data_IF_947986112165
#
_entry.id   IF_947986112165
#
_cell.length_a   1.000
_cell.length_b   1.000
_cell.length_c   1.000
_cell.angle_alpha   90.00
_cell.angle_beta   90.00
_cell.angle_gamma   90.00
#
_symmetry.space_group_name_H-M   'P 1'
#
loop_
_entity.id
_entity.type
_entity.pdbx_description
1 polymer ?
#
# COMPACT_ATOMS: atom_id res chain seq x y z
N UNK A 1 -22.24 6.29 43.25
CA UNK A 1 -20.61 6.26 42.86
C UNK A 1 -20.29 5.90 41.05
N UNK A 2 -19.60 6.92 41.22
CA UNK A 2 -18.82 7.42 39.07
C UNK A 2 -17.96 6.46 39.05
N UNK A 3 -18.03 5.65 38.18
CA UNK A 3 -16.91 4.74 37.61
C UNK A 3 -16.59 6.25 35.74
N UNK A 4 -15.08 6.49 36.95
CA UNK A 4 -14.46 7.65 35.84
C UNK A 4 -14.09 6.26 34.12
N UNK A 5 -14.64 6.86 33.09
CA UNK A 5 -14.29 6.27 31.85
C UNK A 5 -12.52 6.51 31.68
N UNK A 6 -11.29 5.69 31.85
CA UNK A 6 -10.34 6.35 30.93
C UNK A 6 -10.48 6.47 29.80
N UNK A 7 -10.58 7.65 29.46
CA UNK A 7 -10.19 7.23 27.78
C UNK A 7 -8.60 7.69 27.95
N UNK A 8 -7.81 6.46 27.53
CA UNK A 8 -6.69 6.26 26.96
C UNK A 8 -6.28 7.10 26.11
N UNK A 9 -5.40 8.59 26.13
CA UNK A 9 -5.60 9.10 24.97
C UNK A 9 -3.75 8.69 24.42
N UNK A 10 -4.04 8.31 23.97
CA UNK A 10 -2.34 7.80 23.13
C UNK A 10 -1.96 8.79 21.89
N UNK A 11 -1.14 9.75 22.71
CA UNK A 11 -0.19 10.48 22.17
C UNK A 11 0.04 9.97 21.48
N UNK A 12 -0.46 9.87 19.93
CA UNK A 12 0.57 9.48 18.86
C UNK A 12 1.75 10.91 18.49
N UNK A 13 2.68 10.91 18.72
CA UNK A 13 3.71 11.82 18.20
C UNK A 13 3.53 12.02 16.89
N UNK A 14 2.76 12.44 16.12
CA UNK A 14 2.85 13.08 14.92
C UNK A 14 4.21 13.82 14.61
N UNK A 15 4.95 12.33 13.79
CA UNK A 15 5.43 12.83 12.63
C UNK A 15 5.16 13.36 11.73
N UNK A 16 5.18 14.79 12.02
CA UNK A 16 4.81 15.87 10.42
C UNK A 16 5.83 14.42 9.31
N UNK A 17 4.68 14.46 8.42
CA UNK A 17 5.11 14.42 6.88
C UNK A 17 4.92 15.76 6.01
N UNK A 18 6.10 16.09 7.02
CA UNK A 18 6.71 17.90 6.54
C UNK A 18 7.08 17.87 5.26
N UNK A 19 6.33 18.29 4.25
CA UNK A 19 6.48 18.89 3.13
C UNK A 19 7.90 19.68 3.36
N UNK A 20 8.71 20.05 3.90
CA UNK A 20 9.60 20.74 4.36
C UNK A 20 9.98 21.06 2.29
N UNK A 21 9.59 22.03 1.88
CA UNK A 21 10.76 22.91 1.23
C UNK A 21 11.85 23.16 1.65
N UNK A 22 12.73 22.35 1.64
CA UNK A 22 13.83 22.78 2.14
C UNK A 22 14.62 23.74 1.23
N UNK A 23 14.30 24.91 1.48
CA UNK A 23 14.70 26.53 1.19
C UNK A 23 15.98 26.10 1.00
N UNK A 24 16.52 26.28 -0.35
CA UNK A 24 18.28 25.67 -0.36
C UNK A 24 18.91 26.52 -0.02
N UNK A 25 19.80 25.64 0.75
CA UNK A 25 20.92 26.49 1.92
C UNK A 25 22.11 26.82 0.46
N UNK A 26 21.63 28.29 0.21
CA UNK A 26 23.33 29.01 -0.68
C UNK A 26 24.29 28.96 -0.08
N UNK A 27 25.34 27.72 -0.32
CA UNK A 27 26.29 28.42 0.51
C UNK A 27 27.26 28.88 -0.79
N UNK A 28 27.82 30.16 -0.17
CA UNK A 28 28.17 30.83 -1.72
C UNK A 28 29.27 30.33 -2.71
N UNK A 29 29.34 30.40 -3.59
CA UNK A 29 30.50 30.49 -4.57
C UNK A 29 31.90 29.61 -4.06
N UNK A 30 32.23 28.72 -4.18
CA UNK A 30 33.45 28.38 -5.18
C UNK A 30 33.37 28.03 -6.40
N UNK A 31 33.88 29.02 -7.31
CA UNK A 31 33.92 28.67 -8.94
C UNK A 31 34.39 27.46 -9.46
N UNK A 32 34.06 26.69 -10.08
CA UNK A 32 34.17 25.06 -10.02
C UNK A 32 35.51 25.64 -11.56
N UNK A 33 36.29 25.03 -11.12
CA UNK A 33 37.92 25.08 -11.54
C UNK A 33 38.14 24.02 -12.70
N UNK A 34 36.77 23.63 -13.66
CA UNK A 34 37.22 22.99 -14.41
C UNK A 34 36.19 22.61 -15.52
N UNK A 35 35.86 23.31 -16.79
CA UNK A 35 35.15 22.92 -17.68
C UNK A 35 34.89 21.86 -18.23
N UNK A 36 35.70 20.22 -17.73
CA UNK A 36 35.98 18.84 -18.24
C UNK A 36 35.02 18.68 -17.32
N UNK A 37 34.69 18.82 -15.98
CA UNK A 37 33.57 18.30 -15.51
C UNK A 37 32.18 18.12 -16.06
N UNK A 38 31.78 19.77 -16.48
CA UNK A 38 30.39 19.64 -17.17
C UNK A 38 30.72 19.35 -18.58
N UNK A 39 31.29 18.98 -19.42
CA UNK A 39 31.23 18.31 -20.65
C UNK A 39 31.19 16.85 -20.92
N UNK A 40 31.98 16.34 -19.61
CA UNK A 40 31.07 15.09 -19.54
C UNK A 40 29.85 14.53 -19.42
N UNK A 41 28.95 15.63 -18.37
CA UNK A 41 27.70 14.62 -18.10
C UNK A 41 27.11 14.99 -19.36
N UNK A 42 27.04 16.25 -20.25
CA UNK A 42 26.64 15.59 -21.46
C UNK A 42 26.47 15.25 -22.73
N UNK A 43 27.11 14.14 -22.27
CA UNK A 43 27.90 12.97 -23.48
C UNK A 43 27.49 11.66 -23.06
N UNK A 44 27.28 11.04 -21.66
CA UNK A 44 26.31 9.97 -21.36
C UNK A 44 25.02 9.86 -22.11
N UNK A 45 24.55 9.41 -22.92
CA UNK A 45 23.61 9.06 -23.82
C UNK A 45 23.34 8.12 -22.40
N UNK A 46 22.28 7.83 -21.52
CA UNK A 46 22.27 6.70 -20.75
C UNK A 46 21.07 6.14 -21.60
N UNK A 47 22.05 4.74 -22.08
CA UNK A 47 21.11 4.35 -22.61
C UNK A 47 20.20 3.73 -22.32
N UNK A 48 19.04 3.60 -22.74
CA UNK A 48 17.53 3.48 -22.98
C UNK A 48 18.05 2.09 -22.35
N UNK A 49 17.70 1.56 -21.16
CA UNK A 49 17.70 0.15 -20.83
C UNK A 49 16.10 -0.12 -20.89
N UNK A 50 15.30 -0.59 -21.74
CA UNK A 50 14.09 -0.90 -22.86
C UNK A 50 14.14 -2.38 -21.32
N UNK A 51 13.95 -2.21 -20.19
CA UNK A 51 13.60 -3.36 -19.21
C UNK A 51 11.71 -3.16 -19.10
N UNK A 52 11.20 -3.36 -20.17
CA UNK A 52 10.00 -4.17 -20.39
C UNK A 52 8.76 -3.66 -19.88
N UNK A 53 8.99 -2.88 -18.72
CA UNK A 53 7.47 -2.34 -17.82
C UNK A 53 8.00 -0.64 -17.94
N UNK A 54 7.19 0.03 -18.64
CA UNK A 54 6.99 1.59 -18.43
C UNK A 54 6.61 2.24 -17.08
N UNK A 55 7.36 2.11 -16.16
CA UNK A 55 7.30 2.99 -14.95
C UNK A 55 6.06 4.17 -15.29
N UNK A 56 4.94 3.79 -13.93
CA UNK A 56 4.27 4.67 -14.04
C UNK A 56 4.03 6.43 -14.18
N UNK A 57 4.75 6.81 -13.07
CA UNK A 57 5.40 8.06 -13.00
C UNK A 57 6.28 8.54 -13.51
N UNK A 58 6.58 7.99 -14.45
CA UNK A 58 7.91 8.60 -15.61
C UNK A 58 7.49 8.47 -16.73
N UNK A 59 6.18 7.78 -17.16
CA UNK A 59 5.17 8.14 -18.15
C UNK A 59 4.74 9.43 -18.12
N UNK A 60 4.67 9.78 -16.49
CA UNK A 60 3.89 11.35 -16.72
C UNK A 60 4.81 12.77 -16.66
N UNK A 61 5.67 12.23 -17.05
CA UNK A 61 7.12 13.20 -16.98
C UNK A 61 7.20 13.64 -18.61
N UNK A 62 7.67 14.70 -18.29
CA UNK A 62 8.08 16.13 -19.92
C UNK A 62 9.58 15.59 -20.07
N UNK A 63 10.17 15.75 -21.39
CA UNK A 63 10.96 15.08 -21.89
C UNK A 63 12.50 14.83 -21.07
N UNK A 64 12.15 16.58 -20.71
CA UNK A 64 13.22 17.41 -19.80
C UNK A 64 13.38 16.31 -18.28
N UNK A 65 12.07 16.06 -17.89
CA UNK A 65 12.24 15.72 -16.79
C UNK A 65 12.36 14.08 -16.67
N UNK A 66 12.46 13.34 -17.37
CA UNK A 66 12.58 12.30 -18.01
C UNK A 66 14.23 11.82 -17.72
N UNK A 67 14.90 13.20 -18.80
CA UNK A 67 16.29 12.84 -18.66
C UNK A 67 16.47 13.32 -17.12
N UNK A 68 15.98 14.06 -16.75
CA UNK A 68 16.61 14.50 -14.63
C UNK A 68 16.09 12.83 -14.31
N UNK A 69 15.06 12.61 -14.45
CA UNK A 69 14.99 11.20 -13.73
C UNK A 69 15.75 9.88 -13.71
N UNK A 70 15.91 9.81 -15.07
CA UNK A 70 17.25 8.66 -15.80
C UNK A 70 18.71 9.23 -14.72
N UNK A 71 19.01 10.43 -15.32
CA UNK A 71 20.14 10.74 -14.39
C UNK A 71 20.10 10.76 -12.70
N UNK A 72 18.92 11.14 -12.04
CA UNK A 72 18.41 10.87 -10.94
C UNK A 72 18.77 8.89 -10.28
N UNK A 73 18.16 8.64 -11.22
CA UNK A 73 18.15 7.01 -10.61
C UNK A 73 19.63 6.36 -11.24
N UNK A 74 20.34 6.46 -12.00
CA UNK A 74 21.94 5.97 -12.91
C UNK A 74 22.74 6.74 -11.42
N UNK A 75 22.46 7.97 -11.06
CA UNK A 75 23.58 8.17 -9.91
C UNK A 75 22.94 7.69 -8.37
N UNK A 76 21.88 7.57 -8.22
CA UNK A 76 21.40 6.47 -7.17
C UNK A 76 22.04 4.99 -6.89
N UNK A 77 21.74 4.43 -8.25
CA UNK A 77 22.12 3.09 -8.61
C UNK A 77 23.88 2.81 -8.84
N UNK A 78 24.03 3.91 -8.97
CA UNK A 78 25.88 3.97 -8.76
C UNK A 78 25.91 4.33 -7.44
N UNK A 79 25.34 4.74 -6.17
CA UNK A 79 26.06 5.02 -5.13
C UNK A 79 26.61 6.41 -5.36
N UNK A 80 26.85 7.40 -6.31
CA UNK A 80 27.43 8.68 -6.34
C UNK A 80 26.87 9.89 -5.16
N UNK A 81 28.22 10.37 -4.36
CA UNK A 81 27.33 11.10 -3.26
C UNK A 81 26.97 12.39 -3.82
N UNK A 82 27.55 12.51 -5.01
CA UNK A 82 26.66 13.69 -5.63
C UNK A 82 27.25 13.71 -7.56
N UNK A 83 25.78 14.26 -8.17
CA UNK A 83 25.88 14.58 -9.58
C UNK A 83 25.28 15.36 -10.08
N UNK A 84 25.65 16.10 -11.50
CA UNK A 84 24.88 17.16 -11.92
C UNK A 84 23.65 16.79 -12.50
N UNK A 85 22.43 17.83 -12.71
CA UNK A 85 21.20 17.23 -13.40
C UNK A 85 21.48 18.17 -14.44
N UNK A 86 21.08 17.73 -15.22
CA UNK A 86 19.80 18.63 -16.60
C UNK A 86 18.89 19.90 -16.09
N UNK A 87 18.25 19.19 -15.06
CA UNK A 87 17.06 19.71 -14.71
C UNK A 87 17.94 21.23 -13.72
N UNK A 88 17.14 22.16 -13.54
CA UNK A 88 17.81 23.81 -12.78
C UNK A 88 16.90 24.12 -12.12
N UNK A 89 15.19 23.95 -11.84
CA UNK A 89 14.16 24.07 -11.03
C UNK A 89 13.96 23.32 -10.27
N UNK A 90 13.92 23.46 -8.67
CA UNK A 90 13.67 23.07 -7.57
C UNK A 90 12.42 22.12 -7.78
N UNK A 91 11.41 22.75 -7.95
CA UNK A 91 10.39 21.95 -7.89
C UNK A 91 10.05 20.91 -8.84
N UNK A 92 10.84 21.00 -10.05
CA UNK A 92 10.95 20.21 -11.04
C UNK A 92 11.86 19.09 -10.46
N UNK A 93 13.10 19.67 -9.74
CA UNK A 93 13.95 18.57 -9.65
C UNK A 93 13.30 17.54 -8.36
N UNK A 94 12.24 18.33 -7.04
CA UNK A 94 11.32 17.80 -6.35
C UNK A 94 10.59 16.55 -6.80
N UNK A 95 9.69 16.89 -7.93
CA UNK A 95 8.49 16.71 -8.58
C UNK A 95 9.31 15.14 -9.44
N UNK A 96 10.24 15.31 -9.88
CA UNK A 96 10.94 14.27 -10.83
C UNK A 96 11.80 13.42 -9.60
N UNK A 97 12.43 13.56 -8.34
CA UNK A 97 13.28 12.82 -7.49
C UNK A 97 11.86 12.21 -7.08
N UNK A 98 10.23 12.38 -6.58
CA UNK A 98 9.53 11.90 -6.16
C UNK A 98 9.26 10.67 -7.01
N UNK A 99 8.78 10.97 -8.64
CA UNK A 99 8.75 9.98 -9.23
C UNK A 99 9.55 8.90 -9.57
N UNK A 100 10.67 9.06 -9.37
CA UNK A 100 11.76 7.76 -9.15
C UNK A 100 11.28 7.40 -7.74
N UNK A 101 10.98 8.00 -6.62
CA UNK A 101 11.12 7.07 -5.58
C UNK A 101 9.76 5.92 -5.67
N UNK A 102 8.70 6.55 -6.27
CA UNK A 102 7.25 6.26 -6.30
C UNK A 102 7.33 5.09 -7.30
N UNK A 103 8.06 5.01 -8.29
CA UNK A 103 8.35 4.21 -9.48
C UNK A 103 9.31 3.01 -8.76
N UNK A 104 10.00 3.62 -7.99
CA UNK A 104 11.08 2.24 -7.66
C UNK A 104 11.29 2.15 -6.23
N UNK A 105 10.52 1.63 -5.60
CA UNK A 105 10.42 0.25 -4.18
C UNK A 105 11.92 0.10 -3.47
N UNK A 106 12.80 -0.53 -4.16
CA UNK A 106 13.51 -1.32 -4.17
C UNK A 106 14.83 -0.44 -4.04
N UNK A 107 15.02 1.10 -3.85
CA UNK A 107 15.58 2.20 -3.50
C UNK A 107 15.54 2.41 -1.90
N UNK A 108 15.38 1.43 -1.09
CA UNK A 108 15.03 1.70 0.08
C UNK A 108 16.53 2.28 0.67
N UNK A 109 17.48 2.17 0.43
CA UNK A 109 18.75 2.95 0.92
C UNK A 109 18.67 4.54 0.71
N UNK A 110 17.70 5.06 0.39
CA UNK A 110 17.68 6.36 -0.33
C UNK A 110 16.29 7.19 0.77
N UNK A 111 17.14 8.73 1.42
CA UNK A 111 15.98 8.97 2.09
C UNK A 111 15.62 9.76 1.22
N UNK A 112 14.11 9.80 1.33
CA UNK A 112 13.11 10.85 0.72
C UNK A 112 13.27 12.29 0.97
N UNK A 113 14.61 12.47 1.24
CA UNK A 113 15.03 14.21 1.38
C UNK A 113 16.68 14.17 0.77
N UNK A 114 16.77 15.01 -0.36
CA UNK A 114 18.00 15.01 -1.14
C UNK A 114 18.56 16.37 -0.57
N UNK A 115 19.87 16.96 -1.56
CA UNK A 115 20.04 18.31 -0.99
C UNK A 115 20.58 18.91 -2.32
N UNK A 116 20.14 19.56 -3.20
CA UNK A 116 20.28 20.28 -4.45
C UNK A 116 21.35 21.54 -3.92
N UNK A 117 22.27 21.70 -4.90
CA UNK A 117 23.58 22.33 -4.45
C UNK A 117 23.64 23.51 -6.07
N UNK A 118 23.04 25.05 -6.26
CA UNK A 118 23.01 25.63 -7.21
C UNK A 118 24.52 26.30 -7.74
N UNK A 119 24.85 26.49 -8.63
CA UNK A 119 26.35 26.94 -8.92
C UNK A 119 25.49 27.39 -10.58
N UNK A 120 26.39 28.70 -10.45
CA UNK A 120 26.46 29.54 -11.84
C UNK A 120 28.15 29.50 -12.24
N UNK A 121 27.95 28.82 -13.43
CA UNK A 121 29.45 29.18 -14.37
C UNK A 121 28.97 29.30 -15.85
N UNK A 122 29.77 30.60 -15.86
CA UNK A 122 29.78 31.24 -17.29
C UNK A 122 28.48 31.53 -17.96
N UNK A 123 27.73 31.88 -16.87
CA UNK A 123 26.52 32.43 -17.22
C UNK A 123 25.04 31.45 -17.37
N UNK A 124 25.47 30.21 -16.66
CA UNK A 124 24.68 28.96 -17.06
C UNK A 124 24.59 28.63 -15.43
N UNK A 125 23.17 28.46 -15.51
CA UNK A 125 22.98 27.52 -14.16
C UNK A 125 23.36 26.04 -13.93
N UNK A 126 23.87 25.42 -12.63
CA UNK A 126 24.01 23.86 -12.82
C UNK A 126 23.64 23.67 -11.42
N UNK A 127 22.60 22.54 -10.99
CA UNK A 127 22.30 21.89 -10.50
C UNK A 127 23.18 20.65 -9.79
N UNK A 128 23.97 20.69 -8.75
CA UNK A 128 24.13 19.54 -8.18
C UNK A 128 23.64 18.65 -7.41
N UNK A 129 22.84 17.50 -7.58
CA UNK A 129 22.04 16.77 -6.59
C UNK A 129 22.77 15.67 -5.84
N UNK A 130 22.25 15.75 -4.75
CA UNK A 130 23.01 14.42 -3.27
C UNK A 130 21.84 13.82 -2.73
N UNK A 131 22.10 12.42 -3.30
CA UNK A 131 20.82 11.89 -2.74
C UNK A 131 20.97 11.58 -0.51
N UNK A 132 20.39 11.30 -0.06
CA UNK A 132 21.32 10.96 1.08
C UNK A 132 20.87 9.61 1.17
N UNK A 133 21.75 8.46 1.82
CA UNK A 133 21.64 7.19 1.68
C UNK A 133 21.73 6.96 2.94
N UNK A 134 20.77 5.87 3.61
CA UNK A 134 20.84 4.73 4.62
C UNK A 134 21.50 4.18 4.45
N UNK A 135 21.70 3.14 5.46
CA UNK A 135 22.49 1.68 5.78
C UNK A 135 23.43 1.57 5.03
N UNK A 136 25.16 0.96 6.02
CA UNK A 136 26.07 0.01 5.09
C UNK A 136 25.52 -1.28 4.28
N UNK A 137 26.66 -1.15 4.09
CA UNK A 137 26.97 -2.01 2.81
C UNK A 137 26.38 -3.96 3.01
N UNK A 138 26.75 -3.72 4.48
CA UNK A 138 26.24 -5.36 4.64
C UNK A 138 24.72 -4.98 5.21
N UNK A 139 24.32 -3.87 5.68
CA UNK A 139 22.75 -3.98 5.61
C UNK A 139 22.09 -4.08 4.59
N UNK A 140 22.58 -3.35 3.20
CA UNK A 140 22.07 -3.39 2.15
C UNK A 140 21.94 -4.75 2.01
N UNK A 141 23.06 -5.18 1.62
CA UNK A 141 22.56 -6.97 1.73
C UNK A 141 21.96 -7.67 2.38
N UNK A 142 21.61 -7.66 3.73
CA UNK A 142 20.81 -8.13 4.11
C UNK A 142 19.04 -8.07 4.46
N UNK A 143 19.62 -6.37 3.63
CA UNK A 143 17.91 -6.24 3.85
C UNK A 143 17.31 -6.53 1.83
N UNK A 144 18.49 -6.67 0.72
CA UNK A 144 18.12 -6.81 -0.22
C UNK A 144 17.73 -9.24 -0.12
N UNK A 145 18.62 -9.37 0.27
CA UNK A 145 18.26 -10.52 0.74
C UNK A 145 16.86 -11.17 1.55
N UNK A 146 16.38 -10.30 2.43
CA UNK A 146 15.05 -10.25 2.73
C UNK A 146 14.11 -10.54 1.91
N UNK A 147 14.17 -9.27 0.80
CA UNK A 147 13.10 -8.94 0.07
C UNK A 147 13.25 -10.07 -1.16
N UNK A 148 14.71 -10.71 -1.38
CA UNK A 148 14.51 -12.17 -2.26
C UNK A 148 13.72 -13.23 -1.63
N UNK A 149 13.99 -13.26 -0.26
CA UNK A 149 13.26 -14.13 0.74
C UNK A 149 11.71 -14.43 0.61
N UNK A 150 11.39 -13.24 0.62
CA UNK A 150 9.92 -12.73 1.18
C UNK A 150 8.94 -13.14 -0.62
N UNK A 151 10.15 -12.80 -1.99
CA UNK A 151 9.78 -12.78 -2.76
C UNK A 151 9.46 -14.58 -3.24
N UNK A 152 10.39 -15.31 -2.91
CA UNK A 152 10.57 -16.66 -3.28
C UNK A 152 9.35 -17.50 -2.29
N UNK A 153 9.45 -17.27 -1.13
CA UNK A 153 8.08 -17.36 -0.12
C UNK A 153 6.74 -16.95 -0.79
N UNK A 154 6.51 -15.89 -1.61
CA UNK A 154 5.24 -15.52 -2.13
C UNK A 154 4.84 -16.46 -3.37
N UNK A 155 6.13 -16.21 -3.99
CA UNK A 155 5.75 -17.56 -5.22
C UNK A 155 5.79 -18.88 -4.61
N UNK A 156 6.42 -19.27 -3.20
CA UNK A 156 5.78 -20.85 -3.36
C UNK A 156 4.51 -20.65 -3.28
N UNK A 157 3.62 -19.79 -2.47
CA UNK A 157 2.33 -20.19 -2.35
C UNK A 157 1.29 -19.93 -3.57
N UNK A 158 2.15 -18.97 -4.54
CA UNK A 158 1.04 -19.34 -6.20
C UNK A 158 0.74 -20.19 -6.53
N UNK A 159 -0.74 -20.76 -6.14
CA UNK A 159 -0.85 -21.80 -7.65
C UNK A 159 -0.42 -21.81 -8.78
N UNK A 160 0.18 -23.32 -9.33
CA UNK A 160 0.61 -23.24 -10.93
C UNK A 160 -0.60 -23.07 -12.21
N UNK A 161 -0.45 -21.68 -12.75
CA UNK A 161 -1.37 -20.79 -13.81
C UNK A 161 -2.38 -20.20 -12.68
N UNK A 162 -2.26 -19.70 -12.05
CA UNK A 162 -3.10 -18.85 -10.82
C UNK A 162 -2.86 -17.57 -11.87
N UNK A 163 -4.14 -17.05 -12.06
CA UNK A 163 -4.63 -15.94 -12.58
C UNK A 163 -4.20 -14.55 -11.56
N UNK A 164 -4.07 -13.17 -12.62
CA UNK A 164 -3.44 -12.09 -11.41
C UNK A 164 -3.98 -11.75 -10.85
N UNK A 165 -5.66 -11.64 -10.47
CA UNK A 165 -6.34 -11.48 -9.22
C UNK A 165 -5.40 -12.20 -7.92
N UNK A 166 -5.34 -14.03 -8.49
CA UNK A 166 -4.76 -14.75 -7.46
C UNK A 166 -3.43 -14.39 -6.56
N UNK A 167 -2.60 -13.75 -7.58
CA UNK A 167 -1.12 -13.51 -7.20
C UNK A 167 -1.14 -12.09 -6.72
N UNK A 168 -2.30 -10.88 -6.71
CA UNK A 168 -2.74 -9.98 -6.19
C UNK A 168 -3.06 -10.18 -4.71
N UNK A 169 -3.84 -11.11 -4.78
CA UNK A 169 -4.31 -11.81 -3.29
C UNK A 169 -3.40 -12.19 -2.80
N UNK A 170 -2.49 -13.03 -3.02
CA UNK A 170 -1.28 -13.83 -2.31
C UNK A 170 -0.46 -12.83 -1.68
N UNK A 171 0.00 -11.73 -3.03
CA UNK A 171 0.84 -11.12 -2.35
C UNK A 171 0.45 -9.95 -0.94
N UNK A 172 -0.94 -9.56 -1.02
CA UNK A 172 -1.80 -8.50 -0.36
C UNK A 172 -1.61 -9.64 0.86
N UNK A 173 -2.17 -11.24 0.74
CA UNK A 173 -2.08 -11.69 2.32
C UNK A 173 -0.54 -11.95 2.82
N UNK A 174 -0.06 -12.21 2.15
CA UNK A 174 1.48 -12.49 2.60
C UNK A 174 1.99 -11.05 3.00
N UNK A 175 1.89 -9.40 2.81
CA UNK A 175 2.29 -8.67 3.26
C UNK A 175 1.50 -8.52 4.99
N UNK A 176 0.61 -8.99 4.79
CA UNK A 176 -0.32 -8.72 5.91
C UNK A 176 0.40 -9.62 7.25
N UNK A 177 0.43 -10.70 6.95
CA UNK A 177 0.52 -11.93 7.20
C UNK A 177 2.09 -11.72 7.97
N UNK A 178 3.43 -11.05 7.39
CA UNK A 178 4.35 -10.93 7.61
C UNK A 178 4.67 -9.45 7.86
N UNK A 179 4.18 -8.68 8.58
CA UNK A 179 3.97 -7.00 8.70
C UNK A 179 3.77 -6.81 9.96
N UNK A 180 4.06 -6.30 10.28
CA UNK A 180 3.52 -5.72 11.74
C UNK A 180 3.12 -4.56 11.90
N UNK A 181 1.93 -3.67 11.81
CA UNK A 181 2.09 -2.07 11.57
C UNK A 181 2.42 -1.07 12.79
N UNK A 182 3.91 -0.99 13.17
CA UNK A 182 4.59 -0.13 13.94
C UNK A 182 5.76 0.91 13.25
N UNK A 183 5.27 1.69 14.27
CA UNK A 183 6.07 3.20 14.04
C UNK A 183 7.55 2.72 14.66
N UNK A 184 8.35 2.59 13.58
CA UNK A 184 9.81 2.74 13.86
C UNK A 184 11.09 3.36 13.04
N UNK A 185 12.21 3.60 13.24
CA UNK A 185 12.78 3.67 12.31
C UNK A 185 13.25 3.74 10.87
N UNK A 186 12.78 2.37 10.80
CA UNK A 186 12.61 1.80 9.44
C UNK A 186 10.88 1.80 8.89
N UNK A 187 10.14 2.44 9.33
CA UNK A 187 8.87 1.96 8.77
C UNK A 187 8.14 2.65 8.14
N UNK A 188 8.96 3.62 7.15
CA UNK A 188 8.74 4.33 5.88
C UNK A 188 8.95 3.47 4.43
N UNK A 189 9.67 2.74 4.85
CA UNK A 189 10.21 1.63 4.03
C UNK A 189 10.08 0.19 3.26
N UNK A 190 10.56 -0.49 2.09
CA UNK A 190 10.20 -2.06 2.12
C UNK A 190 11.53 -2.60 3.00
N UNK A 191 12.57 -1.85 3.37
CA UNK A 191 13.31 -2.01 4.55
C UNK A 191 12.48 -2.65 5.67
N UNK A 192 11.83 -1.74 6.33
CA UNK A 192 10.74 -2.17 7.40
C UNK A 192 9.84 -3.00 7.30
N UNK A 193 9.34 -3.32 6.24
CA UNK A 193 8.27 -4.06 5.86
C UNK A 193 9.22 -5.85 5.79
N UNK A 194 10.35 -6.25 4.62
CA UNK A 194 11.25 -7.21 4.48
C UNK A 194 11.60 -7.52 5.79
N UNK A 195 12.54 -6.54 6.29
CA UNK A 195 13.93 -6.84 6.87
C UNK A 195 13.50 -6.96 8.75
N UNK A 196 12.59 -5.46 8.89
CA UNK A 196 12.57 -5.35 10.58
C UNK A 196 11.15 -6.51 10.97
N UNK A 197 9.97 -6.32 9.81
CA UNK A 197 8.58 -7.10 9.90
C UNK A 197 8.24 -6.25 10.74
N UNK A 198 8.46 -4.72 10.41
CA UNK A 198 7.35 -3.64 11.19
C UNK A 198 7.66 -2.60 10.16
N UNK A 199 6.31 -1.76 9.91
CA UNK A 199 6.24 -0.85 8.81
C UNK A 199 4.88 0.06 8.90
N UNK A 200 4.38 0.96 8.43
CA UNK A 200 3.56 2.00 8.30
C UNK A 200 3.18 1.83 6.81
N UNK A 201 1.85 2.45 6.84
CA UNK A 201 1.22 2.53 5.03
C UNK A 201 2.49 2.34 4.42
N UNK A 202 3.29 3.56 3.89
CA UNK A 202 4.58 3.53 2.89
C UNK A 202 5.13 2.32 3.17
N UNK A 203 5.30 1.47 3.83
CA UNK A 203 6.08 0.29 4.18
C UNK A 203 5.14 -0.89 3.76
N UNK A 204 4.11 -1.12 3.71
CA UNK A 204 3.11 -1.56 3.27
C UNK A 204 2.89 -1.44 1.79
N UNK A 205 2.31 -0.63 1.10
CA UNK A 205 2.37 -0.58 0.31
C UNK A 205 3.41 -0.25 -1.00
N UNK A 206 4.66 -0.33 -0.70
CA UNK A 206 6.21 -0.42 -0.96
C UNK A 206 5.94 -2.06 -1.37
N UNK A 207 5.87 -2.61 -0.50
CA UNK A 207 6.18 -4.18 -0.22
C UNK A 207 5.47 -4.78 -1.26
N UNK A 208 4.40 -4.15 -1.28
CA UNK A 208 2.80 -5.08 -2.38
C UNK A 208 3.44 -4.67 -3.61
N UNK A 209 3.65 -3.06 -4.02
CA UNK A 209 4.52 -2.56 -5.14
C UNK A 209 5.51 -3.75 -5.67
N UNK A 210 6.56 -3.77 -4.77
CA UNK A 210 7.69 -4.85 -5.15
C UNK A 210 7.55 -5.95 -5.41
N UNK A 211 6.89 -6.89 -4.77
CA UNK A 211 6.47 -7.99 -4.60
C UNK A 211 4.99 -8.22 -6.25
N UNK A 212 4.24 -6.91 -6.70
CA UNK A 212 3.89 -7.50 -7.81
C UNK A 212 4.49 -7.29 -9.16
N UNK A 213 5.42 -6.21 -8.72
CA UNK A 213 6.62 -5.42 -10.39
C UNK A 213 6.98 -6.98 -10.29
N UNK A 214 7.32 -7.57 -9.83
CA UNK A 214 8.17 -8.97 -9.93
C UNK A 214 7.43 -9.92 -10.21
N UNK A 215 5.97 -9.87 -9.94
CA UNK A 215 5.02 -10.43 -10.59
C UNK A 215 4.58 -10.42 -12.40
N UNK A 216 5.22 -9.33 -12.65
CA UNK A 216 4.78 -8.99 -13.94
C UNK A 216 3.35 -8.50 -13.99
N UNK A 217 2.79 -7.75 -12.26
CA UNK A 217 1.71 -7.30 -12.48
C UNK A 217 2.12 -5.61 -12.17
N UNK A 218 1.36 -4.81 -13.45
CA UNK A 218 1.32 -3.43 -12.96
C UNK A 218 1.08 -3.00 -11.69
N UNK A 219 2.05 -2.24 -10.99
CA UNK A 219 1.02 -1.71 -9.39
C UNK A 219 1.90 -0.31 -9.21
N UNK A 220 1.10 0.43 -8.90
CA UNK A 220 1.16 2.34 -8.64
C UNK A 220 1.25 2.46 -7.05
N UNK A 221 2.49 2.85 -6.92
CA UNK A 221 2.40 3.48 -5.66
C UNK A 221 1.53 4.52 -4.93
N UNK A 222 0.52 5.16 -4.41
CA UNK A 222 -0.15 6.27 -4.01
C UNK A 222 -0.06 6.91 -3.21
N UNK A 223 0.29 8.18 -2.63
CA UNK A 223 0.02 9.04 -1.42
C UNK A 223 -1.34 9.75 -1.55
N UNK A 224 -1.33 10.07 -0.38
CA UNK A 224 -3.29 11.30 -0.63
C UNK A 224 -3.37 11.05 1.11
N UNK A 225 -4.62 11.71 1.14
CA UNK A 225 -4.95 12.14 2.14
C UNK A 225 -6.32 10.98 2.80
N UNK A 226 -6.26 10.65 4.48
CA UNK A 226 -7.50 10.15 4.65
C UNK A 226 -8.49 11.11 5.59
N UNK A 227 -9.65 10.76 5.14
CA UNK A 227 -10.77 11.77 5.67
C UNK A 227 -10.62 11.64 6.90
N UNK A 228 -11.16 12.80 7.58
CA UNK A 228 -11.38 13.08 9.20
C UNK A 228 -10.03 12.76 9.98
N UNK A 229 -8.77 12.65 9.00
CA UNK A 229 -7.29 12.74 9.59
C UNK A 229 -6.09 14.01 9.08
N UNK A 230 -5.48 14.23 9.98
CA UNK A 230 -4.29 15.14 9.74
C UNK A 230 -3.26 14.28 8.98
N UNK A 231 -3.08 13.03 8.85
CA UNK A 231 -1.85 12.19 8.68
C UNK A 231 -2.39 11.48 7.20
N UNK A 232 -1.35 11.77 6.46
CA UNK A 232 -1.25 11.48 4.92
C UNK A 232 -1.22 9.79 5.30
N UNK A 233 -1.87 9.04 4.12
CA UNK A 233 -1.89 7.50 3.81
C UNK A 233 -1.26 7.18 2.54
N UNK A 234 -0.87 5.77 2.30
CA UNK A 234 -0.27 5.25 0.98
C UNK A 234 -0.98 3.87 0.54
N UNK A 235 -1.38 3.48 -0.44
CA UNK A 235 -2.03 2.42 -0.86
C UNK A 235 -1.51 1.99 -1.92
N UNK A 236 -2.03 1.00 -3.05
CA UNK A 236 -1.77 0.84 -4.48
C UNK A 236 -2.94 0.87 -5.30
N UNK A 237 -2.33 1.03 -6.60
CA UNK A 237 -3.11 0.66 -7.75
C UNK A 237 -2.47 -0.04 -8.53
N UNK A 238 -3.62 -1.11 -8.76
CA UNK A 238 -3.10 -2.04 -9.48
C UNK A 238 -3.80 -2.63 -10.65
N UNK A 239 -3.51 -2.84 -11.88
CA UNK A 239 -4.14 -3.10 -13.33
C UNK A 239 -4.50 -4.73 -13.27
N UNK A 240 -5.38 -4.93 -13.55
CA UNK A 240 -5.87 -6.42 -13.99
C UNK A 240 -6.35 -6.32 -15.33
N UNK A 241 -7.04 -6.77 -16.44
CA UNK A 241 -7.04 -7.36 -17.28
C UNK A 241 -7.70 -6.22 -17.76
N UNK A 242 -7.08 -4.76 -17.82
CA UNK A 242 -7.16 -3.50 -18.67
C UNK A 242 -7.96 -2.59 -18.04
N UNK A 243 -8.10 -2.69 -16.44
CA UNK A 243 -9.28 -2.41 -15.19
C UNK A 243 -8.45 -1.82 -13.91
N UNK A 244 -8.60 -0.69 -13.21
CA UNK A 244 -7.55 -0.47 -12.44
C UNK A 244 -8.41 -1.22 -11.30
N UNK A 245 -7.49 -1.11 -9.79
CA UNK A 245 -8.36 -1.43 -8.60
C UNK A 245 -7.99 -0.62 -7.58
N UNK A 246 -8.13 -0.36 -6.51
CA UNK A 246 -7.69 -0.06 -5.66
C UNK A 246 -7.25 -1.33 -4.36
N UNK A 247 -5.90 -1.22 -4.17
CA UNK A 247 -5.18 -2.59 -2.73
C UNK A 247 -4.66 -1.59 -1.49
N UNK A 248 -5.18 -1.92 -0.57
CA UNK A 248 -4.81 -1.09 0.55
C UNK A 248 -4.49 -2.15 1.87
N UNK A 249 -3.38 -2.84 1.91
CA UNK A 249 -2.58 -3.92 2.95
C UNK A 249 -2.42 -3.07 4.25
N UNK A 250 -2.55 -2.39 4.42
CA UNK A 250 -2.08 -1.65 5.60
C UNK A 250 -3.69 -1.34 6.24
N UNK A 251 -4.73 -1.36 5.38
CA UNK A 251 -6.02 -1.20 5.81
C UNK A 251 -6.82 -2.97 6.29
N UNK A 252 -6.25 -3.58 5.34
CA UNK A 252 -6.10 -5.07 5.83
C UNK A 252 -5.61 -5.83 7.08
N UNK A 253 -4.89 -5.18 7.19
CA UNK A 253 -4.42 -5.39 8.69
C UNK A 253 -4.68 -4.73 9.92
N UNK A 254 -5.80 -4.17 9.95
CA UNK A 254 -6.77 -3.11 10.91
C UNK A 254 -7.73 -3.67 11.69
N UNK A 255 -7.45 -5.50 12.28
CA UNK A 255 -9.07 -6.22 12.34
C UNK A 255 -9.96 -4.69 13.33
N UNK A 256 -8.80 -4.10 13.88
CA UNK A 256 -9.85 -2.55 14.84
C UNK A 256 -10.74 -2.01 14.16
N UNK A 257 -11.04 -1.93 12.72
CA UNK A 257 -12.04 -1.44 12.01
C UNK A 257 -13.10 -2.27 11.97
N UNK A 258 -13.07 -3.53 12.23
CA UNK A 258 -14.22 -4.17 13.05
C UNK A 258 -15.23 -3.70 14.30
N UNK A 259 -16.45 -3.07 13.48
CA UNK A 259 -17.55 -2.98 14.96
C UNK A 259 -17.91 -4.58 15.71
N UNK A 260 -18.12 -4.75 17.04
CA UNK A 260 -18.76 -5.66 17.32
C UNK A 260 -17.63 -6.08 18.40
N UNK A 261 -17.20 -7.54 18.34
CA UNK A 261 -16.44 -8.32 19.10
C UNK A 261 -14.83 -8.90 17.83
N UNK A 262 -14.26 -7.69 17.85
CA UNK A 262 -13.49 -7.34 16.76
C UNK A 262 -12.07 -8.32 17.72
N UNK A 263 -12.28 -8.21 19.06
CA UNK A 263 -11.11 -9.27 19.83
C UNK A 263 -10.71 -10.50 19.15
N UNK A 264 -11.78 -11.15 18.69
CA UNK A 264 -11.39 -12.45 18.32
C UNK A 264 -10.67 -12.68 17.10
N UNK A 265 -11.14 -11.72 15.86
CA UNK A 265 -11.00 -11.34 14.69
C UNK A 265 -9.25 -10.77 14.72
N UNK A 266 -8.72 -10.42 16.05
CA UNK A 266 -7.94 -10.10 16.27
C UNK A 266 -6.89 -10.94 16.78
N UNK A 267 -7.30 -11.99 17.40
CA UNK A 267 -6.38 -13.15 17.88
C UNK A 267 -6.32 -14.21 17.10
N UNK A 268 -7.46 -14.42 16.26
CA UNK A 268 -6.86 -15.36 14.92
C UNK A 268 -6.12 -14.51 13.77
N UNK A 269 -5.83 -13.21 13.65
CA UNK A 269 -4.90 -12.95 12.77
C UNK A 269 -5.33 -12.75 11.50
N UNK A 270 -7.05 -12.49 11.64
CA UNK A 270 -7.80 -12.42 10.34
C UNK A 270 -7.39 -11.37 9.56
N UNK A 271 -6.75 -11.88 8.16
CA UNK A 271 -7.01 -10.54 7.12
C UNK A 271 -8.28 -10.36 6.48
N UNK A 272 -8.35 -8.77 6.50
CA UNK A 272 -9.38 -7.98 6.25
C UNK A 272 -9.53 -8.05 4.53
N UNK A 273 -10.34 -8.44 3.96
CA UNK A 273 -10.28 -8.79 2.40
C UNK A 273 -11.42 -7.79 2.29
N UNK A 274 -12.11 -6.37 2.93
CA UNK A 274 -12.63 -5.13 2.22
C UNK A 274 -12.06 -4.61 1.39
N UNK A 275 -10.44 -4.17 1.64
CA UNK A 275 -9.84 -3.55 1.35
C UNK A 275 -8.85 -4.04 -0.30
N UNK A 276 -8.92 -4.91 -0.17
CA UNK A 276 -8.78 -6.17 -1.63
C UNK A 276 -9.68 -5.54 -3.31
N UNK A 277 -9.25 -4.34 -3.68
CA UNK A 277 -10.16 -4.38 -4.48
C UNK A 277 -11.82 -3.95 -4.20
N UNK A 278 -11.60 -3.10 -3.39
CA UNK A 278 -13.14 -2.34 -3.26
C UNK A 278 -13.55 -1.64 -4.01
N UNK A 279 -14.84 -1.70 -3.26
CA UNK A 279 -15.95 -1.19 -4.47
C UNK A 279 -14.97 0.49 -4.15
N UNK A 280 -15.06 1.25 -5.88
CA UNK A 280 -14.34 2.40 -5.60
C UNK A 280 -15.26 3.58 -4.70
N UNK A 281 -16.37 3.39 -4.73
CA UNK A 281 -17.12 4.98 -3.99
C UNK A 281 -16.76 4.70 -2.57
N UNK A 282 -17.14 3.52 -2.33
CA UNK A 282 -16.70 3.08 -0.65
C UNK A 282 -15.41 3.38 0.12
N UNK A 283 -14.23 3.42 -0.88
CA UNK A 283 -12.81 3.46 -0.80
C UNK A 283 -12.69 5.08 -0.85
N UNK A 284 -13.22 5.66 -1.61
CA UNK A 284 -12.78 6.96 -2.19
C UNK A 284 -13.72 8.21 -0.93
N UNK A 285 -14.80 7.63 -0.11
CA UNK A 285 -15.44 8.12 1.14
C UNK A 285 -14.17 8.41 1.52
N UNK A 286 -12.77 7.34 2.08
CA UNK A 286 -12.33 8.01 3.17
C UNK A 286 -10.94 8.61 2.28
N UNK A 287 -10.64 8.23 0.90
CA UNK A 287 -9.34 8.30 1.01
C UNK A 287 -9.21 9.32 -0.85
N UNK A 288 -8.47 10.37 -0.45
CA UNK A 288 -8.05 10.91 -1.62
C UNK A 288 -6.30 11.20 -1.96
N UNK A 289 -6.50 10.88 -3.36
CA UNK A 289 -4.79 10.78 -3.87
C UNK A 289 -4.77 12.30 -4.01
N UNK A 290 -2.93 12.51 -3.40
CA UNK A 290 -2.33 13.74 -3.50
C UNK A 290 -2.84 14.31 -4.90
N UNK A 291 -2.70 16.02 -5.33
CA UNK A 291 -2.86 16.27 -6.31
C UNK A 291 -1.41 16.26 -7.27
N UNK A 292 -0.06 15.81 -6.52
CA UNK A 292 1.12 16.27 -7.18
C UNK A 292 1.36 15.00 -8.46
N UNK A 293 0.60 13.73 -8.91
CA UNK A 293 0.64 13.37 -9.76
C UNK A 293 -0.77 13.15 -10.21
N UNK A 294 -1.35 12.56 -11.53
CA UNK A 294 -2.63 12.61 -11.93
C UNK A 294 -2.75 10.84 -11.77
N UNK A 295 -3.69 9.90 -11.05
CA UNK A 295 -3.38 8.48 -10.81
C UNK A 295 -4.58 7.53 -11.90
N UNK A 296 -5.01 6.68 -12.48
CA UNK A 296 -6.02 6.20 -13.11
C UNK A 296 -6.82 5.96 -12.71
N UNK A 297 -8.24 6.58 -12.48
CA UNK A 297 -9.82 5.91 -11.87
C UNK A 297 -9.97 4.70 -11.95
N UNK A 298 -9.99 4.34 -10.36
CA UNK A 298 -10.53 3.02 -10.73
C UNK A 298 -12.18 3.27 -10.66
N UNK A 299 -12.52 2.19 -11.69
CA UNK A 299 -14.33 2.23 -11.89
C UNK A 299 -14.87 0.81 -11.75
N UNK A 300 -14.18 -0.10 -11.79
CA UNK A 300 -14.15 -1.63 -11.84
C UNK A 300 -14.69 -1.86 -10.57
N UNK A 301 -15.37 -3.22 -10.39
CA UNK A 301 -16.10 -3.80 -9.15
C UNK A 301 -16.10 -5.22 -8.88
N UNK A 302 -15.20 -6.14 -10.56
CA UNK A 302 -15.72 -7.79 -10.48
C UNK A 302 -14.55 -7.97 -9.92
N UNK A 303 -13.28 -7.51 -9.76
CA UNK A 303 -12.41 -8.05 -9.16
C UNK A 303 -12.36 -7.91 -7.83
N UNK A 304 -13.34 -7.26 -7.01
CA UNK A 304 -13.70 -7.16 -5.23
C UNK A 304 -13.57 -8.87 -5.06
N UNK A 305 -13.25 -9.02 -3.67
CA UNK A 305 -12.76 -10.13 -3.00
C UNK A 305 -14.30 -11.24 -3.04
N UNK A 306 -15.26 -9.99 -2.51
CA UNK A 306 -16.94 -10.85 -2.30
C UNK A 306 -17.76 -11.19 -3.05
N UNK A 307 -17.15 -10.87 -4.78
CA UNK A 307 -17.75 -10.49 -5.62
C UNK A 307 -17.63 -11.82 -6.29
N UNK A 308 -15.92 -12.10 -6.01
CA UNK A 308 -15.15 -13.23 -6.90
C UNK A 308 -15.48 -14.52 -6.10
N UNK A 309 -15.75 -14.40 -4.81
CA UNK A 309 -16.14 -15.15 -3.67
C UNK A 309 -17.46 -15.96 -3.91
N UNK A 310 -18.29 -15.06 -4.52
CA UNK A 310 -20.12 -15.10 -4.43
C UNK A 310 -20.78 -14.98 -3.57
N UNK A 311 -19.93 -14.01 -2.76
CA UNK A 311 -20.43 -13.58 -1.17
C UNK A 311 -20.48 -12.28 -1.14
N UNK A 312 -21.07 -11.54 -2.40
CA UNK A 312 -21.63 -10.00 -2.35
C UNK A 312 -22.99 -10.49 -2.87
N UNK A 313 -23.88 -9.55 -2.18
CA UNK A 313 -25.45 -9.70 -2.10
C UNK A 313 -26.03 -8.36 -2.66
N UNK A 314 -26.87 -8.22 -4.18
CA UNK A 314 -27.14 -7.09 -4.35
C UNK A 314 -28.56 -6.55 -3.70
N UNK A 315 -29.25 -7.70 -2.71
CA UNK A 315 -30.47 -7.50 -1.85
C UNK A 315 -30.36 -8.39 -1.01
N UNK A 316 -30.72 -7.85 0.27
CA UNK A 316 -30.88 -9.43 1.56
C UNK A 316 -32.30 -10.29 1.05
N UNK A 317 -31.47 -11.08 1.29
CA UNK A 317 -32.46 -12.74 1.14
C UNK A 317 -31.56 -13.74 2.13
N UNK A 318 -32.70 -14.23 3.58
CA UNK A 318 -31.61 -14.92 4.14
C UNK A 318 -31.52 -16.52 3.93
N UNK A 319 -32.23 -16.98 3.00
CA UNK A 319 -32.18 -17.95 2.25
C UNK A 319 -30.80 -18.07 1.72
N UNK A 320 -30.19 -17.26 0.75
CA UNK A 320 -29.37 -17.31 0.12
C UNK A 320 -27.86 -16.55 1.08
N UNK A 321 -27.74 -16.11 2.26
CA UNK A 321 -26.81 -15.82 3.00
C UNK A 321 -27.12 -17.39 4.03
N UNK A 322 -28.09 -17.54 4.22
CA UNK A 322 -28.19 -18.89 4.93
C UNK A 322 -27.23 -20.25 3.89
N UNK A 323 -27.68 -20.19 2.66
CA UNK A 323 -26.74 -20.96 2.01
C UNK A 323 -25.15 -21.12 1.84
N UNK A 324 -25.27 -19.65 2.23
CA UNK A 324 -23.40 -19.18 1.98
C UNK A 324 -22.95 -19.94 2.82
N UNK A 325 -23.20 -19.28 3.88
CA UNK A 325 -22.91 -19.73 5.55
C UNK A 325 -22.63 -21.30 5.56
N UNK A 326 -23.85 -22.20 5.06
CA UNK A 326 -23.48 -23.75 4.98
C UNK A 326 -22.60 -24.12 4.34
N UNK A 327 -22.09 -23.42 3.18
CA UNK A 327 -21.45 -23.58 2.04
C UNK A 327 -19.94 -23.73 3.06
N UNK A 328 -19.67 -22.39 3.77
CA UNK A 328 -18.52 -22.19 4.19
C UNK A 328 -18.30 -23.00 4.84
N UNK A 329 -19.11 -22.98 6.16
CA UNK A 329 -19.20 -24.13 7.26
C UNK A 329 -18.53 -25.45 7.20
N UNK A 330 -19.40 -25.79 5.87
CA UNK A 330 -19.07 -27.21 5.63
C UNK A 330 -17.76 -27.90 4.86
N UNK A 331 -17.38 -26.40 4.42
CA UNK A 331 -15.67 -26.44 4.16
C UNK A 331 -14.55 -26.08 5.32
N UNK A 332 -14.94 -25.99 6.15
CA UNK A 332 -14.44 -26.12 7.36
C UNK A 332 -13.90 -24.46 8.07
N UNK A 333 -14.82 -23.15 7.65
CA UNK A 333 -14.20 -21.84 7.64
C UNK A 333 -15.15 -21.50 9.20
N UNK A 334 -13.76 -21.26 9.35
CA UNK A 334 -13.76 -20.68 11.06
C UNK A 334 -14.40 -18.96 11.09
N UNK A 335 -14.26 -18.35 9.88
CA UNK A 335 -14.90 -17.07 9.54
C UNK A 335 -15.83 -16.89 8.73
N UNK A 336 -17.23 -16.68 8.65
CA UNK A 336 -17.88 -16.53 7.34
C UNK A 336 -18.11 -14.97 7.73
N UNK A 337 -17.71 -14.90 6.08
CA UNK A 337 -18.15 -12.98 5.52
C UNK A 337 -18.44 -12.80 4.41
N UNK A 338 -19.51 -11.50 4.17
CA UNK A 338 -20.31 -11.43 3.19
C UNK A 338 -20.49 -10.09 3.00
N UNK A 339 -20.66 -9.41 2.01
CA UNK A 339 -20.76 -8.12 1.78
C UNK A 339 -22.22 -7.34 1.06
N UNK A 340 -23.14 -6.75 1.13
CA UNK A 340 -24.38 -6.15 0.48
C UNK A 340 -23.34 -5.07 -0.52
N UNK A 341 -24.45 -4.94 -1.88
CA UNK A 341 -23.86 -3.98 -2.97
C UNK A 341 -24.65 -2.85 -2.68
N UNK A 342 -25.63 -2.56 -1.53
CA UNK A 342 -26.26 -1.64 -1.53
C UNK A 342 -26.50 -1.10 0.01
N UNK A 343 -26.53 0.25 0.63
CA UNK A 343 -26.83 0.49 2.16
C UNK A 343 -28.18 -0.38 2.53
N UNK A 344 -29.27 -0.06 1.99
CA UNK A 344 -30.68 -0.64 2.35
C UNK A 344 -30.29 -1.99 2.17
N UNK A 345 -29.91 -3.09 1.43
CA UNK A 345 -29.63 -4.55 1.52
C UNK A 345 -28.98 -4.68 2.81
N UNK A 346 -27.90 -4.33 3.27
CA UNK A 346 -26.69 -4.13 4.84
C UNK A 346 -28.17 -4.05 5.76
N UNK A 347 -28.47 -2.84 5.94
CA UNK A 347 -29.33 -2.42 6.99
C UNK A 347 -30.27 -3.20 7.16
N UNK A 348 -31.18 -3.88 6.43
CA UNK A 348 -31.88 -4.99 6.40
C UNK A 348 -31.52 -6.35 7.12
N UNK A 349 -30.15 -6.73 6.53
CA UNK A 349 -29.48 -7.90 6.97
C UNK A 349 -29.25 -7.55 8.33
N UNK A 350 -28.57 -6.50 8.24
CA UNK A 350 -27.92 -6.24 10.04
C UNK A 350 -29.36 -6.38 10.67
N UNK A 351 -30.58 -5.58 10.83
CA UNK A 351 -31.86 -5.58 11.66
C UNK A 351 -32.19 -7.18 11.44
N UNK A 352 -32.08 -8.13 11.05
CA UNK A 352 -32.58 -9.27 10.58
C UNK A 352 -31.34 -9.92 11.61
N UNK A 353 -30.00 -10.25 10.73
CA UNK A 353 -28.86 -11.17 11.64
C UNK A 353 -28.23 -10.94 13.01
N UNK A 354 -28.45 -9.55 13.13
CA UNK A 354 -27.77 -8.89 14.62
C UNK A 354 -28.82 -8.62 15.07
N UNK A 355 -30.10 -7.67 15.08
CA UNK A 355 -30.89 -6.97 16.03
C UNK A 355 -32.01 -7.77 16.60
N UNK A 356 -33.13 -8.86 14.93
CA UNK A 356 -33.26 -9.79 15.42
C UNK A 356 -32.86 -11.15 15.90
N UNK A 357 -31.35 -11.36 15.90
CA UNK A 357 -30.55 -12.63 16.11
C UNK A 357 -30.66 -14.05 15.43
N UNK A 358 -31.01 -13.57 14.12
CA UNK A 358 -31.64 -14.41 13.25
C UNK A 358 -30.27 -15.43 13.38
N UNK A 359 -28.77 -14.69 13.45
CA UNK A 359 -27.76 -15.22 13.13
C UNK A 359 -27.53 -17.18 14.16
N UNK A 360 -28.57 -16.87 14.84
CA UNK A 360 -28.81 -18.32 15.90
C UNK A 360 -28.88 -19.71 15.17
N UNK A 361 -29.65 -19.36 13.97
CA UNK A 361 -29.68 -20.30 12.95
C UNK A 361 -28.20 -20.96 12.60
N UNK A 362 -27.60 -20.08 12.10
CA UNK A 362 -26.02 -20.29 11.21
C UNK A 362 -25.41 -20.91 12.66
N UNK A 363 -25.09 -20.59 13.77
CA UNK A 363 -24.78 -20.75 14.64
C UNK A 363 -25.42 -22.56 15.01
N UNK A 364 -26.68 -22.81 15.21
CA UNK A 364 -26.75 -23.80 15.29
C UNK A 364 -26.19 -25.35 14.15
N UNK A 365 -26.57 -24.61 13.09
CA UNK A 365 -25.77 -25.41 11.65
C UNK A 365 -24.42 -25.82 11.95
N UNK A 366 -23.38 -24.80 12.43
CA UNK A 366 -21.95 -24.75 13.01
C UNK A 366 -22.08 -25.73 14.01
N UNK A 367 -22.52 -25.97 14.72
CA UNK A 367 -22.79 -26.92 15.81
C UNK A 367 -23.26 -28.25 15.69
N UNK A 368 -24.16 -28.54 15.00
CA UNK A 368 -24.73 -29.54 14.32
C UNK A 368 -23.24 -30.20 13.68
N UNK A 369 -22.18 -29.32 12.27
CA UNK A 369 -21.72 -29.84 11.36
C UNK A 369 -20.22 -30.53 12.70
N UNK A 370 -20.56 -30.04 13.53
CA UNK A 370 -19.09 -30.29 14.25
C UNK A 370 -19.39 -31.08 15.54
N UNK A 371 -20.64 -31.50 15.65
CA UNK A 371 -20.95 -32.14 17.15
C UNK A 371 -21.23 -31.55 18.49
N UNK A 372 -20.91 -30.40 18.27
CA UNK A 372 -21.01 -29.75 19.66
C UNK A 372 -22.27 -29.06 20.14
N UNK A 373 -22.27 -29.35 21.73
CA UNK A 373 -23.38 -29.22 22.73
C UNK A 373 -23.41 -27.63 22.87
N UNK A 374 -22.69 -26.80 22.74
CA UNK A 374 -22.62 -25.32 23.06
C UNK A 374 -21.60 -25.01 21.92
N UNK A 375 -21.78 -23.44 21.67
CA UNK A 375 -21.31 -22.38 21.15
C UNK A 375 -21.20 -21.13 21.56
N UNK A 376 -20.16 -20.74 21.50
CA UNK A 376 -20.09 -18.53 21.18
C UNK A 376 -19.39 -18.79 19.95
N UNK A 377 -20.35 -17.37 19.43
CA UNK A 377 -20.38 -16.80 18.10
C UNK A 377 -19.83 -15.60 18.63
N UNK A 378 -19.32 -14.74 17.62
CA UNK A 378 -19.20 -13.60 17.45
C UNK A 378 -19.72 -12.92 16.06
N UNK A 379 -20.14 -11.52 16.20
CA UNK A 379 -19.47 -11.01 14.74
C UNK A 379 -19.13 -9.60 15.06
N UNK A 380 -18.08 -9.23 13.81
CA UNK A 380 -18.19 -7.98 13.63
C UNK A 380 -18.63 -7.55 12.37
N UNK A 381 -18.60 -6.15 12.21
CA UNK A 381 -19.04 -5.19 10.78
C UNK A 381 -17.83 -4.32 10.27
N UNK A 382 -18.38 -4.22 9.24
CA UNK A 382 -17.21 -2.68 8.40
C UNK A 382 -18.19 -2.31 7.53
N UNK A 383 -18.71 -0.97 8.65
CA UNK A 383 -20.47 -0.45 8.53
C UNK A 383 -20.03 0.40 6.46
N UNK A 384 -18.83 1.28 6.09
CA UNK A 384 -18.87 1.86 5.44
C UNK A 384 -18.52 0.79 4.08
N UNK A 385 -17.94 -0.08 4.51
CA UNK A 385 -18.02 -1.48 3.74
C UNK A 385 -18.64 -2.16 3.28
N UNK A 386 -20.13 -2.12 3.72
CA UNK A 386 -21.13 -2.97 4.25
C UNK A 386 -20.78 -4.25 4.65
N UNK A 387 -20.17 -4.81 5.25
CA UNK A 387 -19.60 -6.22 5.16
C UNK A 387 -20.30 -6.54 6.72
N UNK A 388 -20.33 -7.99 6.52
CA UNK A 388 -20.57 -8.16 7.68
C UNK A 388 -19.72 -9.60 7.92
N UNK A 389 -18.86 -9.88 9.30
CA UNK A 389 -18.10 -10.94 9.98
C UNK A 389 -18.80 -11.81 11.07
N UNK A 390 -18.90 -13.17 10.79
CA UNK A 390 -19.32 -14.27 11.56
C UNK A 390 -17.91 -15.26 11.90
N UNK A 391 -18.03 -15.50 13.08
CA UNK A 391 -17.29 -16.19 13.96
C UNK A 391 -17.59 -16.78 14.82
N UNK A 392 -17.34 -18.38 14.55
CA UNK A 392 -17.67 -19.60 15.53
C UNK A 392 -16.53 -20.34 16.49
#
# INVERSE_FOLDING_TARGET
MSKKRFSGLRLILMVPVVVLLAGGLIIGGRALQEPGEVRTLKRQEIAQTDEGHQEYYFGLLNEDEQRGYREILEGIRSFEDKFYLSLSGDNEIDRVYHAVLKDHPELFWVHNREKVYKTTYSGRDYCQFSPGYTYTEEQRQEITQAMENAYQEVLSQIPDGADDYTKVMTVYTYVIDNTEYVISDDDQSIAGAFWKKQAVCAGYAGAVQYLLERLDIPCIYVEGDAANSTQGHAWNIVELNGQYYYVDATNGDQPDFLEGDATLLAEHKTTIYDYLCPFPQEYEENYTASDEFPVPACTATDMNFYVRNGACFDTYDWSSVYDLCRLRIDSDAAVVRFKFGSQGAYDEAYMDLIDSNHIQDIAKYYMEVHGLSQISYHYGVIDNMKTLYFMF
#
